data_IF_811020306132
#
_entry.id   IF_811020306132
#
_cell.length_a   1.000
_cell.length_b   1.000
_cell.length_c   1.000
_cell.angle_alpha   90.00
_cell.angle_beta   90.00
_cell.angle_gamma   90.00
#
_symmetry.space_group_name_H-M   'P 1'
#
loop_
_entity.id
_entity.type
_entity.pdbx_description
1 polymer ?
#
# COMPACT_ATOMS: atom_id res chain seq x y z
N UNK A 1 34.77 33.07 40.22
CA UNK A 1 34.76 31.85 39.06
C UNK A 1 33.64 30.69 39.23
N UNK A 2 33.02 30.31 39.70
CA UNK A 2 31.75 30.00 39.79
C UNK A 2 30.73 29.93 38.91
N UNK A 3 30.50 31.13 38.88
CA UNK A 3 29.59 31.78 37.65
C UNK A 3 29.78 31.54 36.17
N UNK A 4 31.33 31.57 35.68
CA UNK A 4 31.51 31.41 34.05
C UNK A 4 31.36 30.21 33.77
N UNK A 5 31.74 28.85 34.97
CA UNK A 5 31.66 27.68 34.64
C UNK A 5 30.26 27.19 34.51
N UNK A 6 29.46 27.84 35.53
CA UNK A 6 27.95 27.45 35.12
C UNK A 6 27.46 27.90 33.40
N UNK A 7 27.78 29.21 32.87
CA UNK A 7 27.58 29.76 31.74
C UNK A 7 28.25 28.42 30.61
N UNK A 8 29.69 28.18 30.79
CA UNK A 8 30.27 26.92 29.88
C UNK A 8 29.23 25.89 29.84
N UNK A 9 29.28 25.30 30.86
CA UNK A 9 28.34 24.10 30.99
C UNK A 9 26.58 24.06 29.97
N UNK A 10 26.24 25.52 30.60
CA UNK A 10 24.88 25.71 29.87
C UNK A 10 25.00 25.67 28.46
N UNK A 11 26.05 26.28 27.58
CA UNK A 11 26.11 26.42 26.35
C UNK A 11 26.84 24.99 25.70
N UNK A 12 27.89 24.30 26.89
CA UNK A 12 28.15 22.80 26.29
C UNK A 12 27.00 21.77 26.09
N UNK A 13 25.62 21.96 26.97
CA UNK A 13 24.71 21.68 27.10
C UNK A 13 23.83 21.41 26.20
N UNK A 14 23.43 23.03 25.78
CA UNK A 14 22.70 23.65 24.30
C UNK A 14 23.46 23.40 23.05
N UNK A 15 24.42 23.10 23.19
CA UNK A 15 25.41 22.45 21.93
C UNK A 15 25.60 21.10 21.59
N UNK A 16 25.17 20.26 22.73
CA UNK A 16 25.07 19.12 23.05
C UNK A 16 23.26 18.47 22.31
N UNK A 17 22.05 18.98 22.86
CA UNK A 17 21.35 19.11 22.25
C UNK A 17 20.63 19.81 20.80
N UNK A 18 21.82 20.90 20.23
CA UNK A 18 21.78 20.92 19.03
C UNK A 18 22.08 19.52 18.00
N UNK A 19 23.62 19.04 18.73
CA UNK A 19 23.69 18.34 18.30
C UNK A 19 23.03 16.79 18.01
N UNK A 20 22.21 16.74 18.85
CA UNK A 20 21.57 15.60 18.70
C UNK A 20 19.81 16.38 17.64
N UNK A 21 19.41 16.99 17.84
CA UNK A 21 18.76 17.69 17.31
C UNK A 21 18.93 17.32 15.61
N UNK A 22 20.08 18.35 15.54
CA UNK A 22 21.09 17.60 14.10
C UNK A 22 21.33 16.71 13.39
N UNK A 23 21.10 15.53 13.92
CA UNK A 23 21.38 14.33 13.54
C UNK A 23 20.50 13.51 13.04
N UNK A 24 19.00 14.35 13.40
CA UNK A 24 17.90 13.57 13.24
C UNK A 24 17.79 14.04 11.79
N UNK A 25 18.22 15.06 11.40
CA UNK A 25 18.41 15.90 9.91
C UNK A 25 18.64 15.49 8.43
N UNK A 26 20.09 14.28 9.33
CA UNK A 26 21.00 13.82 8.26
C UNK A 26 20.14 12.58 7.43
N UNK A 27 20.70 12.49 6.48
CA UNK A 27 19.80 11.10 5.29
C UNK A 27 20.33 10.16 6.14
N UNK A 28 21.29 9.98 6.24
CA UNK A 28 21.59 8.74 7.61
C UNK A 28 20.97 8.84 8.63
N UNK A 29 21.08 9.90 9.67
CA UNK A 29 20.34 9.44 10.95
C UNK A 29 18.64 9.14 10.46
N UNK A 30 18.28 9.56 9.57
CA UNK A 30 16.74 9.48 9.36
C UNK A 30 16.43 8.04 8.89
N UNK A 31 17.26 7.41 7.88
CA UNK A 31 17.39 5.76 8.14
C UNK A 31 17.22 4.85 9.21
N UNK A 32 18.29 5.32 9.74
CA UNK A 32 18.79 4.69 11.17
C UNK A 32 16.98 4.92 12.69
N UNK A 33 16.64 5.50 12.38
CA UNK A 33 15.57 5.92 13.18
C UNK A 33 14.37 4.94 12.30
N UNK A 34 14.20 5.23 11.28
CA UNK A 34 13.15 4.42 10.49
C UNK A 34 13.34 3.06 10.32
N UNK A 35 14.78 2.48 10.55
CA UNK A 35 15.18 1.21 10.91
C UNK A 35 15.05 0.49 12.46
N UNK A 36 15.02 1.55 13.17
CA UNK A 36 14.71 1.29 14.49
C UNK A 36 13.30 0.98 14.57
N UNK A 37 12.08 2.50 14.38
CA UNK A 37 11.14 1.98 14.19
C UNK A 37 10.67 0.60 13.92
N UNK A 38 10.79 0.55 12.84
CA UNK A 38 10.67 -0.88 11.97
C UNK A 38 10.98 -2.30 13.01
N UNK A 39 12.18 -2.11 13.56
CA UNK A 39 13.13 -3.33 13.94
C UNK A 39 11.67 -3.29 15.93
N UNK A 40 11.72 -2.04 16.00
CA UNK A 40 10.92 -2.27 17.72
C UNK A 40 9.21 -3.07 17.10
N UNK A 41 8.81 -2.12 16.07
CA UNK A 41 7.66 -2.51 16.12
C UNK A 41 6.99 -3.83 15.78
N UNK A 42 7.68 -4.46 14.73
CA UNK A 42 7.86 -5.84 14.63
C UNK A 42 8.41 -6.60 14.64
N UNK A 43 9.77 -6.62 15.34
CA UNK A 43 11.22 -7.34 15.64
C UNK A 43 11.44 -8.77 14.57
N UNK A 44 11.19 -7.83 13.27
CA UNK A 44 11.81 -8.15 12.50
C UNK A 44 12.68 -7.38 11.78
N UNK A 45 13.80 -8.70 10.63
CA UNK A 45 14.68 -7.73 10.27
C UNK A 45 14.78 -7.45 8.57
N UNK A 46 14.90 -6.19 7.99
CA UNK A 46 15.15 -5.73 6.62
C UNK A 46 16.03 -5.41 6.38
N UNK A 47 16.28 -5.61 4.54
CA UNK A 47 17.59 -5.49 4.24
C UNK A 47 17.90 -4.05 3.97
N UNK A 48 18.39 -3.77 2.58
CA UNK A 48 18.99 -2.35 2.38
C UNK A 48 17.66 -1.45 2.05
N UNK A 49 18.35 -0.20 3.07
CA UNK A 49 17.25 0.77 3.35
C UNK A 49 18.04 2.30 2.34
N UNK A 50 16.93 3.20 2.35
CA UNK A 50 17.22 4.01 1.01
C UNK A 50 16.43 5.22 1.44
N UNK A 51 16.43 6.74 1.06
CA UNK A 51 15.18 7.68 0.85
C UNK A 51 14.86 7.56 -0.10
N UNK A 52 13.57 7.49 -0.17
CA UNK A 52 12.53 7.59 -1.18
C UNK A 52 11.66 8.87 -1.33
N UNK A 53 11.68 9.60 -0.32
CA UNK A 53 11.17 11.17 -0.28
C UNK A 53 11.90 11.74 1.08
N UNK A 54 12.07 13.03 0.93
CA UNK A 54 12.21 14.16 2.31
C UNK A 54 11.89 13.25 3.90
N UNK A 55 10.48 12.97 3.90
CA UNK A 55 10.18 12.08 5.22
C UNK A 55 9.61 10.57 4.98
N UNK A 56 10.47 9.63 3.87
CA UNK A 56 9.99 8.65 3.66
C UNK A 56 11.04 7.58 3.08
N UNK A 57 11.34 6.72 3.58
CA UNK A 57 12.15 5.23 3.16
C UNK A 57 11.98 4.19 2.81
N UNK A 58 12.82 3.86 1.92
CA UNK A 58 12.05 2.37 1.35
C UNK A 58 13.61 1.81 1.87
N UNK A 59 12.32 -0.08 2.63
CA UNK A 59 13.34 -0.54 3.35
C UNK A 59 13.03 -1.85 2.45
N UNK A 60 14.18 -2.60 1.70
CA UNK A 60 13.88 -4.36 1.59
C UNK A 60 13.48 -5.44 2.24
N UNK A 61 12.46 -6.14 1.98
CA UNK A 61 12.33 -7.75 2.93
C UNK A 61 13.32 -8.07 2.55
N UNK A 62 14.07 -9.05 3.80
CA UNK A 62 15.16 -9.96 3.59
C UNK A 62 14.93 -10.85 3.13
N UNK A 63 13.46 -11.49 3.08
CA UNK A 63 13.13 -12.87 2.81
C UNK A 63 12.95 -12.42 1.00
N UNK A 64 12.44 -11.23 0.28
CA UNK A 64 12.74 -11.37 -1.04
C UNK A 64 13.19 -9.64 -1.41
N UNK A 65 14.36 -9.44 -1.73
CA UNK A 65 14.75 -8.42 -2.32
C UNK A 65 14.32 -7.29 -2.92
N UNK A 66 13.11 -8.12 -3.93
CA UNK A 66 12.31 -6.97 -4.60
C UNK A 66 11.20 -6.64 -4.22
N UNK A 67 10.78 -6.97 -2.92
CA UNK A 67 10.06 -6.37 -2.08
C UNK A 67 10.30 -5.15 -1.37
N UNK A 68 9.75 -4.18 -1.18
CA UNK A 68 10.42 -2.67 -0.77
C UNK A 68 9.04 -2.49 0.17
N UNK A 69 9.16 -1.99 1.63
CA UNK A 69 8.62 -1.17 2.43
C UNK A 69 8.50 -0.20 2.74
N UNK A 70 7.37 0.90 2.86
CA UNK A 70 7.19 2.16 2.83
C UNK A 70 7.32 2.57 4.02
N UNK A 71 8.85 3.50 4.86
CA UNK A 71 8.32 3.74 6.22
C UNK A 71 8.32 5.45 5.72
N UNK A 72 7.53 6.27 6.21
CA UNK A 72 6.96 7.42 6.33
C UNK A 72 7.29 8.60 8.55
N UNK A 73 7.50 9.06 7.60
CA UNK A 73 7.50 10.39 9.43
C UNK A 73 6.23 11.54 8.84
N UNK A 74 5.62 11.34 9.40
CA UNK A 74 4.21 12.19 8.85
C UNK A 74 2.85 12.35 10.27
N UNK A 75 2.23 12.62 9.53
CA UNK A 75 0.99 13.07 10.65
C UNK A 75 -0.06 12.28 10.55
N UNK A 76 -0.08 11.11 11.28
CA UNK A 76 -1.38 9.87 11.32
C UNK A 76 -2.48 10.24 12.29
N UNK A 77 -2.09 11.20 12.97
CA UNK A 77 -3.10 11.51 14.18
C UNK A 77 -3.72 13.21 14.15
N UNK A 78 -4.69 13.37 13.98
CA UNK A 78 -5.42 14.58 14.08
C UNK A 78 -5.19 15.41 14.82
N UNK A 79 -4.22 15.52 15.90
CA UNK A 79 -3.43 15.96 16.53
C UNK A 79 -2.11 17.03 16.40
N UNK A 80 -2.39 16.68 14.95
CA UNK A 80 -1.30 17.38 14.65
C UNK A 80 0.64 17.13 14.77
N UNK A 81 0.75 15.94 15.58
CA UNK A 81 1.85 14.68 15.96
C UNK A 81 2.06 14.15 15.17
N UNK A 82 3.47 14.78 14.34
CA UNK A 82 4.40 13.15 13.49
C UNK A 82 4.32 12.51 14.32
N UNK A 83 4.05 10.91 13.76
CA UNK A 83 4.93 9.91 13.68
C UNK A 83 4.92 8.80 12.68
N UNK A 84 5.81 7.79 13.26
CA UNK A 84 6.33 6.81 12.03
C UNK A 84 5.19 6.45 11.53
N UNK A 85 4.99 5.88 10.09
CA UNK A 85 3.64 5.09 9.48
C UNK A 85 4.21 3.89 8.71
N UNK A 86 4.22 2.56 8.29
CA UNK A 86 4.48 2.18 7.63
C UNK A 86 3.55 1.30 7.02
N UNK A 87 3.51 0.41 5.58
CA UNK A 87 2.85 -0.36 4.98
C UNK A 87 2.81 -1.89 5.36
N UNK A 88 3.98 -2.37 5.79
CA UNK A 88 4.80 -3.47 6.32
C UNK A 88 3.09 -4.48 7.04
N UNK A 89 2.56 -4.17 7.53
CA UNK A 89 1.41 -4.79 8.13
C UNK A 89 0.46 -5.51 6.71
N UNK A 90 0.17 -5.06 5.38
CA UNK A 90 -0.08 -5.01 4.28
C UNK A 90 0.37 -6.23 3.93
N UNK A 91 1.81 -6.40 3.94
CA UNK A 91 2.38 -7.62 3.69
C UNK A 91 2.68 -8.62 4.39
N UNK A 92 2.40 -8.56 5.60
CA UNK A 92 2.20 -9.45 6.51
C UNK A 92 0.84 -10.65 6.49
N UNK A 93 -0.32 -9.50 5.93
CA UNK A 93 -1.30 -10.18 5.71
C UNK A 93 -2.21 -10.76 4.05
N UNK A 94 -0.90 -10.44 3.36
CA UNK A 94 -0.80 -10.67 1.79
C UNK A 94 -1.95 -12.11 1.49
N UNK A 95 -1.47 -12.79 2.13
CA UNK A 95 -1.75 -14.56 1.87
C UNK A 95 -3.14 -14.34 2.25
N UNK A 96 -3.43 -13.66 3.67
CA UNK A 96 -5.29 -13.38 3.50
C UNK A 96 -5.99 -12.33 2.32
N UNK A 97 -5.37 -11.51 2.15
CA UNK A 97 -5.94 -10.17 1.03
C UNK A 97 -5.86 -10.99 -0.24
N UNK A 98 -5.41 -11.80 -1.03
CA UNK A 98 -5.25 -12.62 -2.20
C UNK A 98 -6.16 -13.73 -1.95
N UNK A 99 -6.69 -14.59 -0.73
CA UNK A 99 -7.49 -15.21 -0.74
C UNK A 99 -8.69 -14.59 -0.41
N UNK A 100 -9.10 -13.73 0.40
CA UNK A 100 -10.68 -13.19 0.14
C UNK A 100 -10.62 -12.29 -1.34
N UNK A 101 -9.40 -11.74 -2.15
CA UNK A 101 -10.15 -11.27 -3.52
C UNK A 101 -10.06 -12.58 -4.56
N UNK A 102 -9.44 -13.63 -4.41
CA UNK A 102 -10.03 -14.67 -5.11
C UNK A 102 -11.43 -15.04 -5.18
N UNK A 103 -11.86 -15.34 -3.85
CA UNK A 103 -12.61 -15.47 -3.10
C UNK A 103 -14.07 -14.94 -3.87
N UNK A 104 -13.91 -13.55 -3.91
CA UNK A 104 -15.05 -12.63 -5.19
C UNK A 104 -14.77 -13.15 -6.56
N UNK A 105 -13.24 -12.97 -7.11
CA UNK A 105 -13.42 -12.96 -8.56
C UNK A 105 -13.69 -14.31 -8.90
N UNK A 106 -13.12 -15.68 -8.30
CA UNK A 106 -13.51 -16.85 -8.37
C UNK A 106 -15.28 -17.34 -8.85
N UNK A 107 -16.41 -15.96 -7.96
CA UNK A 107 -17.72 -16.38 -7.91
C UNK A 107 -17.99 -15.61 -9.93
N UNK A 108 -16.95 -14.91 -10.50
CA UNK A 108 -17.53 -14.50 -11.73
C UNK A 108 -16.84 -14.96 -12.94
N UNK A 109 -15.25 -15.44 -12.53
CA UNK A 109 -14.32 -16.08 -13.60
C UNK A 109 -13.94 -17.34 -13.19
N UNK A 110 -14.08 -18.27 -14.06
CA UNK A 110 -13.20 -19.78 -13.85
C UNK A 110 -12.32 -19.89 -14.00
N UNK A 111 -11.24 -18.55 -15.02
CA UNK A 111 -10.05 -18.80 -15.02
C UNK A 111 -9.98 -17.12 -15.09
N UNK A 112 -9.06 -16.97 -13.94
CA UNK A 112 -8.44 -15.61 -13.97
C UNK A 112 -6.46 -15.76 -12.91
N UNK A 113 -5.94 -14.82 -13.23
CA UNK A 113 -4.81 -14.84 -12.47
C UNK A 113 -4.71 -13.34 -11.78
N UNK A 114 -4.78 -13.15 -10.86
CA UNK A 114 -4.85 -12.08 -9.81
C UNK A 114 -3.34 -11.71 -8.90
N UNK A 115 -2.93 -10.43 -9.26
CA UNK A 115 -1.33 -10.06 -8.77
C UNK A 115 -2.35 -9.02 -7.46
N UNK A 116 -1.58 -8.60 -6.62
CA UNK A 116 -1.63 -7.57 -6.07
C UNK A 116 -0.81 -6.56 -5.74
N UNK A 117 -1.21 -5.20 -5.59
CA UNK A 117 0.10 -4.63 -5.33
C UNK A 117 -0.25 -3.17 -3.99
N UNK A 118 0.46 -3.68 -2.83
CA UNK A 118 0.46 -2.78 -2.33
C UNK A 118 0.98 -1.17 -2.55
N UNK A 119 -0.15 -0.37 -2.11
CA UNK A 119 0.22 1.06 -2.93
C UNK A 119 0.90 1.62 -1.95
N UNK A 120 2.03 2.88 -2.16
CA UNK A 120 3.17 3.76 -1.37
C UNK A 120 2.10 4.69 -0.32
N UNK A 121 1.56 4.12 0.38
CA UNK A 121 0.81 4.90 1.24
C UNK A 121 0.92 3.96 2.81
N UNK A 122 1.15 4.93 3.84
CA UNK A 122 1.54 4.35 4.84
C UNK A 122 0.49 4.58 5.94
N UNK A 123 0.45 3.94 6.69
CA UNK A 123 0.11 3.75 7.93
C UNK A 123 0.40 3.63 9.57
N UNK A 124 -0.15 4.05 10.27
CA UNK A 124 0.55 3.81 12.00
C UNK A 124 -0.51 2.64 13.41
N UNK A 125 -0.52 1.76 12.00
CA UNK A 125 -1.47 0.74 12.33
C UNK A 125 -1.05 0.16 13.59
N UNK A 126 -1.73 -0.56 15.13
CA UNK A 126 -1.06 -1.68 15.92
C UNK A 126 -0.69 -2.64 14.95
N UNK A 127 -0.11 -3.73 15.61
CA UNK A 127 0.12 -5.23 15.18
C UNK A 127 -1.10 -6.01 14.77
N UNK A 128 -1.60 -5.49 16.46
CA UNK A 128 -3.18 -6.57 16.16
C UNK A 128 -4.66 -6.10 15.52
N UNK A 129 -3.89 -5.23 14.24
CA UNK A 129 -4.77 -4.83 13.52
C UNK A 129 -5.88 -5.54 12.96
N UNK A 130 -7.22 -5.48 12.63
CA UNK A 130 -7.95 -6.86 11.75
C UNK A 130 -7.77 -6.49 11.00
N UNK A 131 -7.93 -7.72 9.76
CA UNK A 131 -7.65 -7.04 8.51
C UNK A 131 -8.54 -6.60 7.87
N UNK A 132 -10.15 -6.57 8.49
CA UNK A 132 -11.23 -5.36 7.95
C UNK A 132 -10.47 -4.12 8.35
N UNK A 133 -10.25 -3.78 9.09
CA UNK A 133 -9.19 -2.08 9.14
C UNK A 133 -8.58 -2.12 8.30
N UNK A 134 -7.59 -2.72 7.85
CA UNK A 134 -6.50 -2.70 6.67
C UNK A 134 -7.35 -2.96 5.53
N UNK A 135 -8.39 -3.62 5.01
CA UNK A 135 -9.16 -3.28 4.13
C UNK A 135 -10.03 -1.88 3.83
N UNK A 136 -10.67 -1.22 5.00
CA UNK A 136 -11.13 0.29 4.89
C UNK A 136 -10.49 1.27 4.90
N UNK A 137 -9.06 1.19 4.33
CA UNK A 137 -8.07 2.22 4.04
C UNK A 137 -7.90 1.71 2.81
N UNK A 138 -7.58 0.71 1.88
CA UNK A 138 -8.00 0.59 0.34
C UNK A 138 -6.51 1.25 -0.38
N UNK A 139 -5.45 0.53 0.36
CA UNK A 139 -4.09 0.53 -0.09
C UNK A 139 -3.38 0.08 -0.82
N UNK A 140 -4.21 -0.75 -1.75
CA UNK A 140 -3.86 -1.92 -2.43
C UNK A 140 -4.67 -1.58 -3.74
N UNK A 141 -3.99 -2.31 -4.59
CA UNK A 141 -4.54 -2.56 -6.43
C UNK A 141 -4.15 -3.65 -6.40
N UNK A 142 -5.12 -4.34 -7.20
CA UNK A 142 -6.01 -5.83 -7.67
C UNK A 142 -5.45 -5.77 -9.07
N UNK A 143 -4.74 -6.63 -9.36
CA UNK A 143 -4.87 -6.68 -10.71
C UNK A 143 -5.27 -8.21 -11.24
N UNK A 144 -6.75 -7.70 -12.29
CA UNK A 144 -7.40 -9.19 -12.85
C UNK A 144 -7.22 -9.00 -14.31
N UNK A 145 -7.04 -10.56 -14.80
CA UNK A 145 -6.97 -11.10 -15.92
C UNK A 145 -7.84 -12.35 -15.96
N UNK A 146 -8.46 -11.98 -17.01
CA UNK A 146 -9.13 -13.38 -17.59
C UNK A 146 -9.65 -13.47 -18.85
N UNK A 147 -9.73 -14.38 -19.79
CA UNK A 147 -9.74 -15.05 -20.94
C UNK A 147 -11.46 -15.35 -21.32
N UNK A 148 -12.00 -14.78 -20.40
CA UNK A 148 -13.52 -14.64 -20.28
C UNK A 148 -14.14 -14.15 -21.16
N UNK A 149 -15.06 -14.34 -22.40
CA UNK A 149 -15.71 -13.11 -23.45
C UNK A 149 -16.19 -11.83 -22.89
N UNK A 150 -16.00 -10.78 -23.25
CA UNK A 150 -16.19 -9.56 -22.43
C UNK A 150 -18.19 -9.42 -22.73
N UNK A 151 -18.59 -9.94 -23.38
CA UNK A 151 -20.46 -9.73 -23.84
C UNK A 151 -20.99 -9.65 -22.34
N UNK A 152 -20.33 -10.23 -20.72
CA UNK A 152 -21.43 -10.17 -19.92
C UNK A 152 -20.28 -8.46 -18.49
N UNK A 153 -19.30 -8.15 -19.58
CA UNK A 153 -18.78 -7.35 -18.91
C UNK A 153 -19.11 -6.86 -17.34
N UNK A 154 -20.31 -5.72 -17.15
CA UNK A 154 -21.04 -4.93 -16.97
C UNK A 154 -21.20 -5.85 -15.74
N UNK A 155 -22.30 -7.08 -15.81
CA UNK A 155 -22.76 -7.77 -14.79
C UNK A 155 -21.62 -8.58 -14.19
N UNK A 156 -20.67 -8.40 -14.56
CA UNK A 156 -19.03 -9.04 -13.73
C UNK A 156 -18.43 -7.69 -12.92
N UNK A 157 -18.46 -7.05 -14.04
CA UNK A 157 -17.81 -5.70 -12.87
C UNK A 157 -18.76 -5.77 -11.16
N UNK A 158 -19.99 -5.32 -11.80
CA UNK A 158 -21.64 -5.66 -10.74
C UNK A 158 -20.82 -6.65 -9.68
N UNK A 159 -21.14 -7.78 -10.13
CA UNK A 159 -20.93 -9.27 -9.38
C UNK A 159 -19.25 -8.63 -8.27
N UNK A 160 -18.33 -8.34 -9.04
CA UNK A 160 -17.09 -8.18 -8.08
C UNK A 160 -16.88 -6.65 -7.28
N UNK A 161 -17.82 -5.63 -7.23
CA UNK A 161 -17.85 -4.56 -6.76
C UNK A 161 -18.95 -5.16 -5.35
N UNK A 162 -20.06 -5.94 -6.00
CA UNK A 162 -20.58 -5.94 -4.51
C UNK A 162 -19.71 -7.43 -3.52
N UNK A 163 -19.43 -7.71 -4.17
CA UNK A 163 -18.40 -9.27 -3.50
C UNK A 163 -17.42 -8.46 -2.23
N UNK A 164 -16.39 -7.60 -3.18
CA UNK A 164 -15.52 -6.58 -2.57
C UNK A 164 -16.02 -5.89 -1.73
N UNK A 165 -17.27 -5.00 -2.04
CA UNK A 165 -17.91 -4.30 -0.55
C UNK A 165 -18.43 -5.18 0.53
N UNK A 166 -19.13 -6.43 -0.03
CA UNK A 166 -19.40 -7.60 1.33
C UNK A 166 -17.99 -7.50 2.23
N UNK A 167 -17.14 -7.77 1.86
CA UNK A 167 -16.20 -7.70 2.39
C UNK A 167 -15.29 -6.76 3.52
N UNK A 168 -16.04 -5.69 3.07
CA UNK A 168 -15.73 -4.00 3.59
C UNK A 168 -14.05 -4.09 2.87
N UNK A 169 -13.82 -4.72 1.43
CA UNK A 169 -12.64 -3.85 1.29
C UNK A 169 -12.43 -2.72 -0.02
N UNK A 170 -11.56 -2.01 0.31
CA UNK A 170 -12.05 -0.95 -0.38
C UNK A 170 -10.42 -1.46 -0.86
N UNK A 171 -10.49 -1.15 -2.82
CA UNK A 171 -9.20 -1.06 -2.95
C UNK A 171 -9.30 -0.58 -4.40
N UNK A 172 -8.26 -0.72 -5.71
CA UNK A 172 -8.61 0.00 -6.66
C UNK A 172 -8.41 -1.66 -7.62
N UNK A 173 -9.38 -1.82 -8.77
CA UNK A 173 -9.44 -3.22 -9.32
C UNK A 173 -9.23 -2.48 -10.74
N UNK A 174 -8.15 -3.23 -11.44
CA UNK A 174 -7.77 -3.24 -12.81
C UNK A 174 -8.28 -4.12 -13.61
N UNK A 175 -9.40 -4.46 -13.89
CA UNK A 175 -9.47 -5.16 -14.63
C UNK A 175 -9.12 -5.07 -16.30
N UNK A 176 -8.70 -7.06 -16.71
CA UNK A 176 -8.43 -7.09 -18.33
C UNK A 176 -8.91 -8.37 -18.91
N UNK A 177 -9.95 -8.11 -19.99
CA UNK A 177 -10.08 -9.29 -20.60
C UNK A 177 -9.25 -9.56 -21.38
N UNK A 178 -8.40 -10.32 -21.77
CA UNK A 178 -7.46 -10.87 -22.73
C UNK A 178 -7.96 -11.94 -23.66
N UNK A 179 -7.22 -12.03 -25.10
CA UNK A 179 -7.17 -13.18 -25.67
C UNK A 179 -6.32 -14.37 -24.90
N UNK A 180 -7.21 -15.72 -25.34
CA UNK A 180 -6.26 -16.67 -24.86
C UNK A 180 -4.70 -16.94 -24.88
N UNK A 181 -4.51 -16.55 -26.24
CA UNK A 181 -3.14 -17.05 -26.36
C UNK A 181 -2.53 -15.72 -25.44
N UNK A 182 -2.87 -14.37 -24.88
CA UNK A 182 -2.25 -13.58 -24.26
C UNK A 182 -2.38 -13.65 -22.80
N UNK A 183 -3.50 -14.18 -21.96
CA UNK A 183 -3.58 -14.82 -21.14
C UNK A 183 -2.87 -16.23 -20.74
N UNK A 184 -2.50 -16.78 -21.59
CA UNK A 184 -1.92 -17.99 -21.17
C UNK A 184 -0.24 -17.43 -20.77
N UNK A 185 0.17 -16.50 -20.81
CA UNK A 185 1.37 -15.80 -21.41
C UNK A 185 1.25 -14.32 -20.07
N UNK A 186 0.31 -14.33 -19.57
CA UNK A 186 0.09 -13.17 -18.80
C UNK A 186 0.87 -13.77 -17.31
N UNK A 187 2.11 -12.92 -16.68
CA UNK A 187 2.54 -13.53 -15.52
C UNK A 187 2.90 -11.95 -14.69
N UNK A 188 3.53 -12.20 -13.67
CA UNK A 188 3.36 -10.48 -12.95
C UNK A 188 4.20 -9.43 -13.52
N UNK A 189 5.23 -10.09 -13.69
CA UNK A 189 6.43 -8.92 -14.49
C UNK A 189 5.92 -8.51 -16.11
N UNK A 190 4.69 -8.70 -16.48
CA UNK A 190 4.14 -7.99 -17.56
C UNK A 190 3.08 -7.29 -17.83
N UNK A 191 2.76 -7.32 -15.96
CA UNK A 191 1.34 -6.25 -15.79
C UNK A 191 1.69 -4.64 -16.53
N UNK A 192 2.85 -4.47 -16.63
CA UNK A 192 3.17 -3.10 -17.23
C UNK A 192 3.35 -3.23 -18.35
N UNK A 193 3.69 -3.96 -18.91
CA UNK A 193 3.77 -4.17 -21.00
C UNK A 193 2.05 -4.69 -21.06
N UNK A 194 1.34 -5.01 -20.54
CA UNK A 194 -0.13 -5.21 -21.26
C UNK A 194 -1.05 -3.69 -20.78
N UNK A 195 -0.90 -3.02 -19.55
CA UNK A 195 -0.77 -1.72 -19.13
C UNK A 195 -0.81 -0.62 -20.94
N UNK A 196 0.66 -1.20 -20.90
CA UNK A 196 0.80 0.06 -22.07
C UNK A 196 0.87 -0.33 -23.46
N UNK A 197 0.44 -1.31 -24.20
CA UNK A 197 0.31 -1.92 -25.02
C UNK A 197 -0.59 -2.71 -26.28
N UNK A 198 -2.04 -2.13 -25.23
CA UNK A 198 -2.99 -2.71 -25.72
C UNK A 198 -3.27 -4.36 -26.62
N UNK A 199 -2.33 -5.20 -25.51
CA UNK A 199 -2.49 -6.70 -25.71
C UNK A 199 -4.25 -7.28 -24.96
N UNK A 200 -5.13 -6.60 -24.87
CA UNK A 200 -6.03 -6.99 -24.05
C UNK A 200 -7.79 -6.43 -24.73
N UNK A 201 -8.59 -7.14 -25.26
CA UNK A 201 -9.91 -6.59 -25.59
C UNK A 201 -10.61 -5.70 -24.75
N UNK A 202 -10.43 -6.11 -23.50
CA UNK A 202 -11.03 -4.68 -22.99
C UNK A 202 -10.85 -4.43 -21.56
N UNK A 203 -9.88 -3.26 -21.09
CA UNK A 203 -9.33 -3.14 -19.46
C UNK A 203 -10.10 -1.99 -19.02
N UNK A 204 -10.99 -2.23 -17.87
CA UNK A 204 -11.06 -1.01 -16.84
C UNK A 204 -10.75 -1.04 -15.61
N UNK A 205 -11.05 0.74 -14.81
CA UNK A 205 -10.32 0.44 -13.35
C UNK A 205 -11.50 0.46 -12.53
N UNK A 206 -11.55 0.04 -11.76
CA UNK A 206 -12.70 0.29 -10.55
C UNK A 206 -11.82 0.30 -9.26
N UNK A 207 -12.89 1.56 -8.61
CA UNK A 207 -12.22 2.19 -8.01
C UNK A 207 -13.52 1.94 -6.33
N UNK A 208 -13.19 0.94 -5.69
CA UNK A 208 -14.17 0.59 -4.58
C UNK A 208 -13.65 1.68 -3.28
N UNK A 209 -14.71 2.48 -2.58
CA UNK A 209 -14.40 3.32 -1.75
C UNK A 209 -15.18 3.16 -0.57
N UNK A 210 -14.70 3.53 0.35
CA UNK A 210 -15.50 3.29 1.47
C UNK A 210 -16.92 4.31 1.99
N UNK A 211 -18.17 3.58 2.13
CA UNK A 211 -19.02 4.41 2.54
C UNK A 211 -19.02 5.34 3.30
N UNK A 212 -18.00 5.32 3.97
CA UNK A 212 -18.07 6.84 5.14
C UNK A 212 -17.68 7.89 4.58
N UNK A 213 -16.43 7.84 3.42
CA UNK A 213 -15.90 9.10 2.79
C UNK A 213 -17.08 9.33 1.92
N UNK A 214 -17.74 8.71 1.09
CA UNK A 214 -18.13 9.10 -0.44
C UNK A 214 -19.45 8.25 -0.12
N UNK A 215 -20.74 8.98 0.50
CA UNK A 215 -22.27 8.16 0.49
C UNK A 215 -23.04 8.73 -0.97
N UNK A 216 -21.82 8.99 -1.65
CA UNK A 216 -22.59 9.51 -3.10
C UNK A 216 -22.09 8.40 -4.25
N UNK A 217 -21.61 7.57 -4.23
CA UNK A 217 -20.98 6.10 -4.66
C UNK A 217 -22.38 5.11 -4.86
N UNK A 218 -23.07 5.65 -6.13
CA UNK A 218 -23.45 4.04 -6.39
C UNK A 218 -23.73 3.94 -7.91
N UNK A 219 -23.79 2.72 -8.34
CA UNK A 219 -23.34 2.14 -9.44
C UNK A 219 -23.59 3.09 -10.70
N UNK A 220 -24.77 3.90 -10.64
CA UNK A 220 -24.86 4.93 -11.87
C UNK A 220 -23.60 5.96 -11.94
N UNK A 221 -22.69 6.11 -11.11
CA UNK A 221 -21.06 6.63 -11.31
C UNK A 221 -20.38 5.86 -11.65
N UNK A 222 -20.18 4.67 -11.94
CA UNK A 222 -19.51 3.44 -12.37
C UNK A 222 -19.78 3.57 -13.91
N UNK A 223 -21.12 3.54 -14.55
CA UNK A 223 -21.48 3.16 -16.01
C UNK A 223 -20.99 4.21 -16.77
N UNK A 224 -20.88 5.27 -16.08
CA UNK A 224 -19.96 6.49 -16.66
C UNK A 224 -18.91 6.29 -17.45
N UNK A 225 -17.87 5.68 -16.30
CA UNK A 225 -16.67 5.45 -16.65
C UNK A 225 -16.24 4.10 -17.34
N UNK A 226 -17.32 3.30 -17.54
CA UNK A 226 -17.26 2.32 -18.39
C UNK A 226 -17.79 2.42 -19.87
N UNK A 227 -18.45 3.38 -20.21
CA UNK A 227 -18.76 3.73 -21.36
C UNK A 227 -17.23 5.28 -22.06
#
# INVERSE_FOLDING_TARGET
MKKKRTYILLIVALLISFICTACMWTEEGFIEEAEKYMKNKYNDSFGSSFMYDRDAVMMSLNKNQKIYVLVEYGDFKDNGTKEWGDNYLYYLHMDEIYKDTKEVIDTVYENSKIYIHINNITNNFPLDTDIVELYKRGTFTIYVYTDKDIVDKDNDVLKIIQGMYDKSMYCTIRLSYLRESDFTKMSEDKINEVSGNGIYNASTNLYIRSREQDSKWRYGDFKKDLE
#
